data_IF_720529449163
#
_entry.id   IF_720529449163
#
_cell.length_a   1.000
_cell.length_b   1.000
_cell.length_c   1.000
_cell.angle_alpha   90.00
_cell.angle_beta   90.00
_cell.angle_gamma   90.00
#
_symmetry.space_group_name_H-M   'P 1'
#
loop_
_entity.id
_entity.type
_entity.pdbx_description
1 polymer ?
#
# COMPACT_ATOMS: atom_id res chain seq x y z
N UNK A 1 3.47 -0.81 23.24
CA UNK A 1 2.45 -0.43 21.66
C UNK A 1 2.75 -1.59 20.28
N UNK A 2 2.17 -2.22 19.73
CA UNK A 2 2.09 -3.00 18.99
C UNK A 2 1.61 -1.90 17.73
N UNK A 3 2.35 -2.28 16.46
CA UNK A 3 2.06 -1.41 15.37
C UNK A 3 1.80 -2.44 14.16
N UNK A 4 0.66 -2.27 13.41
CA UNK A 4 0.73 -3.01 12.57
C UNK A 4 0.60 -1.97 11.05
N UNK A 5 0.96 -3.10 9.70
CA UNK A 5 0.98 -2.24 8.50
C UNK A 5 -0.53 -2.42 7.68
N UNK A 6 -1.14 -1.56 7.17
CA UNK A 6 -2.33 -1.87 6.10
C UNK A 6 -2.84 -0.51 5.24
N UNK A 7 -2.56 -1.60 3.91
CA UNK A 7 -2.41 -2.96 3.61
C UNK A 7 -0.49 -3.09 3.95
N UNK A 8 -0.19 -4.22 4.01
CA UNK A 8 1.44 -4.72 5.06
C UNK A 8 2.18 -3.78 3.76
N UNK A 9 3.30 -3.72 4.01
CA UNK A 9 4.44 -3.43 3.11
C UNK A 9 4.97 -4.64 1.87
N UNK A 10 4.16 -5.73 1.90
CA UNK A 10 4.09 -7.03 1.45
C UNK A 10 2.58 -6.67 0.09
N UNK A 11 1.92 -5.38 0.12
CA UNK A 11 0.94 -5.78 -0.27
C UNK A 11 -0.10 -6.32 -0.11
N UNK A 12 -0.27 -7.04 1.05
CA UNK A 12 -1.26 -8.19 2.25
C UNK A 12 -2.03 -7.04 2.71
N UNK A 13 -3.14 -7.66 2.81
CA UNK A 13 -4.33 -6.39 3.54
C UNK A 13 -4.84 -7.74 4.34
N UNK A 14 -5.05 -7.32 5.81
CA UNK A 14 -5.03 -7.89 7.01
C UNK A 14 -6.89 -7.71 7.11
N UNK A 15 -7.78 -8.84 7.20
CA UNK A 15 -9.06 -8.79 7.34
C UNK A 15 -9.60 -7.76 8.73
N UNK A 16 -10.64 -7.76 9.14
CA UNK A 16 -11.17 -7.09 10.85
C UNK A 16 -11.06 -8.13 11.89
N UNK A 17 -11.19 -9.51 11.60
CA UNK A 17 -10.70 -10.66 12.51
C UNK A 17 -9.53 -10.72 12.33
N UNK A 18 -8.65 -10.70 11.86
CA UNK A 18 -7.34 -10.60 12.30
C UNK A 18 -6.43 -9.33 12.93
N UNK A 19 -7.24 -8.14 12.48
CA UNK A 19 -6.85 -7.16 13.30
C UNK A 19 -7.47 -7.28 14.65
N UNK A 20 -8.98 -7.53 14.80
CA UNK A 20 -9.36 -7.76 16.26
C UNK A 20 -8.47 -8.92 17.54
N UNK A 21 -7.70 -9.98 16.33
CA UNK A 21 -7.45 -10.81 17.05
C UNK A 21 -5.85 -9.98 17.65
N UNK A 22 -5.06 -9.53 16.78
CA UNK A 22 -4.22 -8.37 17.16
C UNK A 22 -4.07 -7.08 18.30
N UNK A 23 -5.22 -6.75 18.22
CA UNK A 23 -5.94 -5.96 19.08
C UNK A 23 -6.37 -6.34 20.75
N UNK A 24 -6.76 -7.34 20.29
CA UNK A 24 -7.54 -7.37 21.52
C UNK A 24 -6.62 -8.20 22.30
N UNK A 25 -5.63 -9.00 21.94
CA UNK A 25 -4.20 -9.74 22.23
C UNK A 25 -3.22 -8.60 22.97
N UNK A 26 -3.11 -7.37 22.30
CA UNK A 26 -2.62 -6.24 22.75
C UNK A 26 -3.13 -5.56 23.95
N UNK A 27 -4.02 -5.29 23.83
CA UNK A 27 -5.06 -4.77 25.29
C UNK A 27 -4.87 -5.46 26.32
N UNK A 28 -5.16 -6.80 26.24
CA UNK A 28 -4.75 -7.71 27.05
C UNK A 28 -3.80 -7.68 28.20
N UNK A 29 -2.82 -6.95 27.37
CA UNK A 29 -1.67 -6.69 28.07
C UNK A 29 -1.57 -5.62 28.21
N UNK A 30 -2.36 -4.37 28.13
CA UNK A 30 -2.04 -3.35 28.51
C UNK A 30 -1.30 -2.46 27.40
N UNK A 31 -1.10 -3.05 26.50
CA UNK A 31 -0.59 -2.41 25.08
C UNK A 31 -1.44 -1.66 24.26
N UNK A 32 -1.29 -0.53 23.80
CA UNK A 32 -1.86 0.33 22.92
C UNK A 32 -1.44 -0.20 21.33
N UNK A 33 -2.38 -0.23 20.45
CA UNK A 33 -2.19 -0.89 19.00
C UNK A 33 -1.95 0.24 18.12
N UNK A 34 -1.30 0.46 17.37
CA UNK A 34 -1.20 1.68 16.07
C UNK A 34 -1.37 0.93 14.54
N UNK A 35 -1.83 1.34 13.45
CA UNK A 35 -1.81 1.39 12.48
C UNK A 35 -1.32 2.26 11.61
N UNK A 36 -0.16 1.88 10.90
CA UNK A 36 0.34 2.35 9.63
C UNK A 36 -0.25 1.94 8.56
N UNK A 37 -1.20 3.46 8.35
CA UNK A 37 -2.15 3.22 7.06
C UNK A 37 -1.51 4.19 5.78
N UNK A 38 -0.29 4.01 5.65
CA UNK A 38 0.35 4.53 4.33
C UNK A 38 -0.32 4.12 3.10
N UNK A 39 -0.58 2.93 3.15
CA UNK A 39 -1.82 2.89 1.88
C UNK A 39 -2.98 2.27 3.07
N UNK A 40 -3.68 2.81 3.28
CA UNK A 40 -5.02 2.38 3.74
C UNK A 40 -6.34 2.67 3.12
N UNK A 41 -5.79 3.92 2.09
CA UNK A 41 -6.89 3.91 0.93
C UNK A 41 -7.29 2.72 0.14
N UNK A 42 -5.75 1.71 0.02
CA UNK A 42 -5.68 0.33 -1.37
C UNK A 42 -6.29 -0.15 -0.24
N UNK A 43 -6.04 -0.47 1.03
CA UNK A 43 -7.36 -1.76 2.14
C UNK A 43 -8.49 -1.63 2.26
N UNK A 44 -8.94 -0.31 2.32
CA UNK A 44 -10.14 0.15 1.42
C UNK A 44 -11.07 -0.54 0.63
N UNK A 45 -10.50 0.12 -0.20
CA UNK A 45 -10.42 -0.37 -1.74
C UNK A 45 -10.95 -2.17 -1.90
N UNK A 46 -9.39 -2.69 -1.43
CA UNK A 46 -9.43 -4.19 -1.63
C UNK A 46 -10.67 -5.01 -0.74
N UNK A 47 -10.59 -4.42 0.61
CA UNK A 47 -11.80 -5.09 1.21
C UNK A 47 -12.89 -4.90 0.90
N UNK A 48 -13.43 -3.61 0.28
CA UNK A 48 -14.56 -2.99 0.06
C UNK A 48 -15.35 -2.74 1.53
N UNK A 49 -14.48 -2.20 2.38
CA UNK A 49 -14.92 -1.51 3.56
C UNK A 49 -15.21 -0.27 3.99
N UNK A 50 -16.03 0.88 4.85
CA UNK A 50 -15.43 1.65 5.19
C UNK A 50 -14.33 1.60 6.32
N UNK A 51 -13.35 3.07 6.63
CA UNK A 51 -12.27 2.87 7.16
C UNK A 51 -12.72 2.52 8.67
N UNK A 52 -13.66 2.90 9.19
CA UNK A 52 -14.12 2.40 10.89
C UNK A 52 -13.97 1.08 10.92
N UNK A 53 -14.94 -0.25 10.24
CA UNK A 53 -15.04 -1.36 9.83
C UNK A 53 -13.23 -2.22 10.48
N UNK A 54 -12.66 -1.98 9.65
CA UNK A 54 -11.31 -2.15 10.63
C UNK A 54 -10.37 -1.55 10.80
N UNK A 55 -10.59 -0.12 11.41
CA UNK A 55 -9.77 0.60 12.31
C UNK A 55 -10.36 0.61 13.68
N UNK A 56 -11.00 1.51 13.90
CA UNK A 56 -12.28 1.93 15.34
C UNK A 56 -12.84 0.69 15.13
N UNK A 57 -13.73 -0.35 15.05
CA UNK A 57 -15.07 -1.15 15.48
C UNK A 57 -14.05 -2.17 15.52
N UNK A 58 -12.63 -2.30 15.74
CA UNK A 58 -11.48 -3.39 15.54
C UNK A 58 -10.55 -2.83 16.41
N UNK A 59 -10.48 -2.01 16.99
CA UNK A 59 -9.91 -1.70 18.42
C UNK A 59 -8.47 -0.92 18.04
N UNK A 60 -8.44 -0.56 17.35
CA UNK A 60 -7.26 0.75 16.76
C UNK A 60 -7.43 1.29 17.76
N UNK A 61 -5.93 2.04 18.16
CA UNK A 61 -5.96 3.20 18.91
C UNK A 61 -5.68 4.25 18.84
N UNK A 62 -4.69 4.58 17.10
CA UNK A 62 -3.86 5.64 16.35
C UNK A 62 -3.29 5.22 15.62
N UNK A 63 -3.89 6.01 13.87
CA UNK A 63 -4.20 5.42 12.61
C UNK A 63 -3.00 7.11 12.33
N UNK A 64 -1.92 6.12 11.16
CA UNK A 64 -1.30 7.41 10.65
C UNK A 64 -1.96 7.52 8.91
N UNK A 65 -2.47 8.12 8.89
CA UNK A 65 -3.75 8.42 7.26
C UNK A 65 -2.64 8.18 6.17
N UNK A 66 -2.45 7.92 5.51
CA UNK A 66 -1.89 8.15 3.96
C UNK A 66 -2.51 8.69 3.09
N UNK A 67 -2.07 9.96 2.64
CA UNK A 67 -2.85 10.61 1.61
C UNK A 67 -1.36 10.61 0.44
N UNK A 68 -0.32 11.45 1.08
CA UNK A 68 0.66 11.58 -0.03
C UNK A 68 1.16 9.91 -1.49
N UNK A 69 0.73 9.10 -0.85
CA UNK A 69 0.67 7.79 -1.86
C UNK A 69 -0.26 7.81 -2.12
N UNK A 70 -1.28 8.93 -2.46
CA UNK A 70 -2.49 8.62 -2.81
C UNK A 70 -3.20 9.65 -3.52
N UNK A 71 -1.91 10.53 -4.14
CA UNK A 71 -2.08 11.68 -5.22
C UNK A 71 -2.21 12.97 -4.86
N UNK A 72 -1.68 12.99 -3.00
CA UNK A 72 -1.13 13.93 -2.33
C UNK A 72 0.39 14.53 -2.64
N UNK A 73 0.54 15.96 -2.87
CA UNK A 73 2.03 16.07 -2.54
C UNK A 73 3.07 16.06 -1.54
N UNK A 74 2.03 15.71 -0.58
CA UNK A 74 2.65 15.88 0.78
C UNK A 74 2.17 15.86 1.98
N UNK A 75 1.20 15.35 2.32
CA UNK A 75 0.09 15.63 3.29
C UNK A 75 -0.20 13.92 3.99
N UNK A 76 -0.26 13.82 5.43
CA UNK A 76 -0.97 12.86 6.01
C UNK A 76 -1.77 13.42 7.03
N UNK A 77 -2.20 12.38 7.62
CA UNK A 77 -2.84 13.03 8.87
C UNK A 77 -2.76 11.82 10.07
N UNK A 78 -2.68 11.85 11.37
CA UNK A 78 -2.60 11.62 13.06
C UNK A 78 -4.10 11.16 12.94
N UNK A 79 -4.55 10.17 13.02
CA UNK A 79 -6.11 10.02 13.78
C UNK A 79 -6.03 9.21 14.81
N UNK A 80 -6.87 9.64 16.05
CA UNK A 80 -6.87 8.94 16.97
C UNK A 80 -8.14 8.38 17.74
N UNK A 81 -8.51 7.64 16.99
CA UNK A 81 -10.03 6.58 17.51
C UNK A 81 -10.29 6.77 18.84
N UNK A 82 -9.27 6.41 19.59
CA UNK A 82 -9.01 6.34 21.15
C UNK A 82 -8.47 7.33 21.79
N UNK A 83 -9.13 8.52 21.71
CA UNK A 83 -8.29 9.96 22.83
C UNK A 83 -7.52 9.49 23.83
N UNK A 84 -7.78 8.01 24.79
CA UNK A 84 -6.89 8.55 25.76
C UNK A 84 -5.56 7.67 25.41
N UNK A 85 -5.61 7.30 24.60
CA UNK A 85 -4.12 6.44 23.89
C UNK A 85 -2.83 6.88 23.82
N UNK A 86 -3.62 8.50 23.90
CA UNK A 86 -2.69 9.56 23.60
C UNK A 86 -2.40 10.71 24.36
N UNK A 87 -0.91 11.22 25.17
CA UNK A 87 -1.25 12.38 25.46
C UNK A 87 -0.13 13.46 25.00
N UNK A 88 -0.77 14.79 25.23
CA UNK A 88 0.14 15.79 24.84
C UNK A 88 0.52 15.98 22.65
N UNK A 89 -0.11 15.10 22.20
CA UNK A 89 0.02 14.71 20.68
C UNK A 89 0.23 16.15 20.17
N UNK A 90 -0.65 17.34 20.60
CA UNK A 90 -0.17 18.80 19.94
C UNK A 90 0.77 19.09 19.98
N UNK A 91 1.38 18.86 21.36
CA UNK A 91 2.70 19.56 21.97
C UNK A 91 3.92 18.99 21.34
N UNK A 92 4.05 17.42 20.57
CA UNK A 92 4.68 16.50 20.54
C UNK A 92 4.92 17.16 18.74
N UNK A 93 3.91 17.35 17.93
CA UNK A 93 3.86 17.91 16.50
C UNK A 93 4.45 19.37 16.87
N UNK A 94 4.09 19.89 17.73
CA UNK A 94 5.59 21.39 17.46
C UNK A 94 6.37 20.84 17.61
N UNK A 95 6.87 20.20 18.80
CA UNK A 95 8.45 19.87 19.20
C UNK A 95 9.06 19.15 17.63
N UNK A 96 8.61 18.20 17.56
CA UNK A 96 8.70 17.09 15.98
C UNK A 96 9.16 18.53 14.89
N UNK A 97 8.73 19.45 14.92
CA UNK A 97 8.65 20.73 14.12
C UNK A 97 7.66 19.81 12.34
N UNK A 98 6.67 19.10 12.82
CA UNK A 98 5.92 18.70 11.93
C UNK A 98 4.31 19.59 12.39
N UNK A 99 4.71 20.81 13.07
CA UNK A 99 3.16 22.12 13.35
C UNK A 99 3.39 22.75 11.58
N UNK A 100 2.91 22.43 10.55
CA UNK A 100 2.78 23.78 9.49
C UNK A 100 1.57 25.07 9.80
N UNK A 101 2.69 26.28 9.78
CA UNK A 101 2.22 27.26 10.22
C UNK A 101 1.14 27.79 9.01
N UNK A 102 0.95 27.63 8.18
CA UNK A 102 0.23 27.57 6.79
C UNK A 102 -0.57 26.43 6.29
N UNK A 103 -1.03 25.91 7.74
CA UNK A 103 -1.92 24.33 7.96
C UNK A 103 -2.81 24.10 6.43
N UNK A 104 -3.30 25.57 6.20
CA UNK A 104 -4.42 25.03 4.80
C UNK A 104 -3.72 24.14 3.84
N UNK A 105 -2.57 24.64 3.59
CA UNK A 105 -2.12 23.70 2.19
C UNK A 105 -1.90 22.01 2.46
N UNK A 106 -1.47 21.92 4.25
CA UNK A 106 -2.19 20.66 4.04
C UNK A 106 -3.18 20.28 4.34
N UNK A 107 -4.04 20.62 4.93
CA UNK A 107 -5.74 20.41 5.00
C UNK A 107 -6.43 19.87 4.19
N UNK A 108 -6.29 21.26 3.17
CA UNK A 108 -6.84 21.08 1.27
C UNK A 108 -6.71 19.69 1.04
N UNK A 109 -5.40 19.43 0.95
CA UNK A 109 -5.02 18.00 0.22
C UNK A 109 -5.68 16.91 0.83
N UNK A 110 -5.49 16.54 2.12
CA UNK A 110 -6.19 15.79 3.06
C UNK A 110 -7.72 15.80 2.83
N UNK A 111 -8.71 17.07 2.85
CA UNK A 111 -10.26 17.10 2.43
C UNK A 111 -9.98 16.66 1.04
N UNK A 112 -9.45 16.73 -0.13
CA UNK A 112 -10.16 16.10 -1.54
C UNK A 112 -9.87 14.98 -1.62
N UNK A 113 -9.34 14.08 -0.82
CA UNK A 113 -9.12 12.50 -0.83
C UNK A 113 -10.54 12.32 -0.30
N UNK A 114 -11.46 13.11 0.36
CA UNK A 114 -12.68 12.55 1.15
C UNK A 114 -14.12 13.39 0.20
N UNK A 115 -13.58 14.03 -0.86
CA UNK A 115 -14.71 14.53 -2.17
C UNK A 115 -14.82 13.43 -2.94
N UNK A 116 -16.00 13.18 -3.18
CA UNK A 116 -16.72 12.69 -4.38
C UNK A 116 -15.81 11.59 -4.38
N UNK A 117 -15.16 10.55 -3.17
CA UNK A 117 -14.71 9.18 -3.02
C UNK A 117 -13.32 9.33 -3.77
N UNK A 118 -12.80 10.05 -3.88
CA UNK A 118 -11.50 10.61 -4.67
C UNK A 118 -10.15 9.11 -4.13
N UNK A 119 -9.82 9.55 -2.75
CA UNK A 119 -9.30 8.83 -2.44
C UNK A 119 -9.52 7.32 -2.31
N UNK A 120 -10.83 6.92 -2.75
CA UNK A 120 -11.16 5.83 -3.03
C UNK A 120 -10.95 5.21 -4.47
N UNK A 121 -11.68 6.02 -5.09
CA UNK A 121 -11.88 5.93 -6.48
C UNK A 121 -9.51 5.73 -7.07
N UNK A 122 -9.14 6.83 -6.44
CA UNK A 122 -7.80 6.57 -6.83
C UNK A 122 -7.15 5.37 -6.50
N UNK A 123 -7.39 4.73 -5.04
CA UNK A 123 -6.42 3.60 -4.87
C UNK A 123 -7.63 2.15 -5.25
N UNK A 124 -8.60 2.25 -5.65
CA UNK A 124 -9.56 0.88 -6.46
C UNK A 124 -8.78 1.20 -8.03
N UNK A 125 -8.38 2.22 -8.68
CA UNK A 125 -7.52 2.34 -9.91
C UNK A 125 -6.14 1.94 -9.64
N UNK A 126 -5.19 1.86 -8.73
CA UNK A 126 -3.95 1.50 -8.19
C UNK A 126 -3.97 0.37 -8.19
N UNK A 127 -4.79 -0.48 -7.40
CA UNK A 127 -5.16 -1.54 -7.18
C UNK A 127 -5.54 -2.92 -8.29
N UNK A 128 -6.45 -1.77 -8.93
CA UNK A 128 -6.68 -2.88 -10.26
C UNK A 128 -5.98 -2.77 -11.55
N UNK A 129 -4.73 -1.72 -11.46
CA UNK A 129 -3.05 -1.74 -11.85
C UNK A 129 -2.75 -2.91 -11.89
N UNK A 130 -2.38 -3.04 -10.22
CA UNK A 130 -1.47 -4.46 -10.26
C UNK A 130 -2.40 -5.61 -10.48
N UNK A 131 -3.41 -5.45 -10.04
CA UNK A 131 -4.08 -7.01 -10.92
C UNK A 131 -4.37 -7.19 -11.76
N UNK A 132 -4.17 -6.39 -12.96
CA UNK A 132 -4.18 -6.35 -14.47
C UNK A 132 -2.63 -6.39 -14.52
N UNK A 133 -1.85 -6.18 -13.95
CA UNK A 133 -0.27 -7.09 -14.52
C UNK A 133 -0.17 -8.05 -13.42
N UNK A 134 -0.38 -8.52 -12.32
CA UNK A 134 -0.83 -9.48 -12.19
C UNK A 134 -1.38 -10.46 -12.95
N UNK A 135 -2.18 -10.43 -13.67
CA UNK A 135 -3.29 -11.62 -14.25
C UNK A 135 -3.04 -11.68 -15.91
N UNK A 136 -2.21 -10.58 -16.29
CA UNK A 136 -1.46 -10.52 -17.37
C UNK A 136 0.08 -11.37 -17.52
N UNK A 137 0.51 -11.08 -16.59
CA UNK A 137 1.96 -11.96 -16.58
C UNK A 137 1.35 -13.37 -16.18
N UNK A 138 0.26 -14.19 -15.41
CA UNK A 138 0.06 -15.61 -14.82
C UNK A 138 -0.41 -15.98 -16.59
N UNK A 139 -0.89 -15.33 -17.29
CA UNK A 139 -1.58 -15.42 -18.47
C UNK A 139 -0.28 -15.95 -19.51
N UNK A 140 0.46 -15.12 -19.85
CA UNK A 140 1.84 -15.59 -20.32
C UNK A 140 2.50 -16.68 -19.88
N UNK A 141 2.51 -17.24 -18.56
CA UNK A 141 2.95 -18.15 -18.14
C UNK A 141 2.33 -19.42 -18.19
N UNK A 142 0.85 -19.47 -18.39
CA UNK A 142 -0.01 -20.55 -18.80
C UNK A 142 0.31 -20.78 -19.85
N UNK A 143 0.37 -19.60 -20.86
CA UNK A 143 0.59 -19.82 -22.51
C UNK A 143 1.41 -20.64 -22.92
N UNK A 144 2.80 -20.61 -21.72
CA UNK A 144 3.93 -20.90 -22.54
C UNK A 144 4.82 -20.20 -23.10
N UNK A 145 4.20 -19.07 -23.12
CA UNK A 145 4.75 -17.80 -23.99
C UNK A 145 6.49 -17.39 -23.37
N UNK A 146 6.08 -17.34 -21.85
CA UNK A 146 7.25 -17.31 -21.06
C UNK A 146 7.21 -18.05 -19.69
N UNK A 147 8.41 -18.47 -19.43
CA UNK A 147 8.90 -19.17 -18.01
C UNK A 147 9.84 -18.75 -17.39
N UNK A 148 10.30 -18.79 -16.38
CA UNK A 148 11.17 -18.33 -15.21
C UNK A 148 10.71 -17.24 -14.27
N UNK A 149 9.73 -17.05 -14.10
CA UNK A 149 9.16 -15.99 -13.44
C UNK A 149 7.50 -16.51 -12.41
N UNK A 150 7.73 -16.06 -10.92
CA UNK A 150 6.91 -16.30 -9.74
C UNK A 150 6.83 -15.38 -9.23
N UNK A 151 5.63 -15.59 -8.40
CA UNK A 151 5.70 -14.52 -7.34
C UNK A 151 5.67 -15.16 -5.32
N UNK A 152 6.08 -14.10 -4.79
CA UNK A 152 6.05 -14.24 -3.60
C UNK A 152 4.99 -14.38 -2.73
N UNK A 153 3.89 -12.91 -3.02
CA UNK A 153 2.52 -12.88 -2.33
C UNK A 153 1.21 -12.53 -3.56
N UNK A 154 0.64 -12.93 -2.90
CA UNK A 154 -1.00 -12.21 -3.16
C UNK A 154 -0.67 -10.83 -3.40
N UNK A 155 -1.52 -10.57 -4.60
CA UNK A 155 -1.69 -9.27 -4.61
C UNK A 155 -3.28 -8.49 -4.28
N UNK A 156 -2.92 -8.46 -3.04
CA UNK A 156 -4.41 -7.80 -2.60
C UNK A 156 -4.70 -6.29 -2.62
N UNK A 157 -3.27 -5.42 -2.48
CA UNK A 157 -3.39 -4.12 -2.90
C UNK A 157 -2.70 -3.59 -3.97
N UNK A 158 -2.08 -2.63 -4.41
CA UNK A 158 -1.57 -2.16 -5.61
C UNK A 158 0.06 -2.35 -5.63
N UNK A 159 0.75 -3.54 -5.20
CA UNK A 159 1.97 -4.09 -5.31
C UNK A 159 2.20 -5.47 -6.01
N UNK A 160 2.85 -5.85 -6.69
CA UNK A 160 3.29 -7.08 -7.12
C UNK A 160 4.63 -6.99 -6.71
N UNK A 161 4.82 -8.44 -6.46
CA UNK A 161 6.11 -9.12 -5.77
C UNK A 161 6.31 -10.35 -6.45
N UNK A 162 7.40 -10.25 -7.21
CA UNK A 162 7.85 -10.84 -8.23
C UNK A 162 9.03 -11.62 -8.35
N UNK A 163 9.27 -12.73 -8.67
CA UNK A 163 10.63 -13.70 -8.98
C UNK A 163 11.31 -13.97 -10.01
N UNK A 164 12.15 -13.88 -10.34
CA UNK A 164 12.68 -13.96 -11.73
C UNK A 164 14.46 -14.12 -11.55
N UNK A 165 15.01 -14.28 -12.32
CA UNK A 165 16.81 -14.32 -12.23
C UNK A 165 17.18 -12.66 -12.48
N UNK A 166 18.18 -12.35 -11.65
CA UNK A 166 18.84 -11.08 -11.27
C UNK A 166 18.98 -10.51 -12.47
N UNK A 167 19.70 -11.16 -13.17
CA UNK A 167 20.06 -10.40 -14.60
C UNK A 167 19.02 -10.40 -15.51
N UNK A 168 18.27 -11.03 -15.20
CA UNK A 168 16.78 -10.59 -16.29
C UNK A 168 16.42 -9.55 -15.64
N UNK A 169 15.61 -9.50 -14.45
CA UNK A 169 15.39 -7.92 -14.21
C UNK A 169 16.34 -6.79 -13.63
N UNK A 170 17.82 -6.79 -14.49
CA UNK A 170 18.47 -5.69 -13.96
C UNK A 170 18.41 -5.41 -15.86
N UNK A 171 18.16 -6.00 -16.53
CA UNK A 171 17.64 -5.51 -18.01
C UNK A 171 16.28 -5.36 -17.97
N UNK A 172 15.40 -5.57 -17.69
CA UNK A 172 14.30 -4.60 -16.96
C UNK A 172 14.43 -4.03 -17.23
N UNK A 173 15.14 -3.57 -15.66
CA UNK A 173 15.31 -1.94 -15.33
C UNK A 173 16.13 -0.93 -16.39
N UNK A 174 16.67 -1.39 -16.93
CA UNK A 174 17.44 -0.48 -18.34
C UNK A 174 16.18 0.30 -19.15
N UNK A 175 14.92 -0.35 -18.70
CA UNK A 175 13.63 -0.20 -20.08
C UNK A 175 12.93 0.66 -18.50
N UNK A 176 12.33 0.23 -17.26
CA UNK A 176 11.61 0.22 -16.36
C UNK A 176 12.26 0.63 -15.29
N UNK A 177 12.15 1.70 -14.50
CA UNK A 177 12.58 1.48 -13.24
C UNK A 177 11.62 1.15 -11.98
N UNK A 178 11.93 0.04 -10.88
CA UNK A 178 11.60 -0.80 -9.94
C UNK A 178 12.81 -1.21 -9.29
N UNK A 179 12.38 -1.55 -8.23
CA UNK A 179 13.35 -2.22 -6.99
C UNK A 179 13.06 -3.36 -6.68
N UNK A 180 14.28 -3.89 -6.14
CA UNK A 180 14.98 -5.52 -5.33
C UNK A 180 13.88 -5.48 -4.11
N UNK A 181 12.98 -6.09 -3.85
CA UNK A 181 12.66 -6.46 -2.64
C UNK A 181 13.66 -7.40 -2.04
N UNK A 182 14.15 -8.38 -2.42
CA UNK A 182 15.15 -9.44 -2.07
C UNK A 182 15.77 -9.88 -2.58
N UNK A 183 17.32 -9.11 -3.27
CA UNK A 183 17.90 -9.72 -4.25
C UNK A 183 18.48 -10.91 -4.43
N UNK A 184 19.03 -11.54 -3.12
CA UNK A 184 19.47 -12.74 -2.78
C UNK A 184 18.45 -13.57 -3.25
N UNK A 185 17.32 -13.64 -3.29
CA UNK A 185 15.80 -14.44 -4.01
C UNK A 185 15.53 -13.81 -5.12
N UNK A 186 16.14 -13.00 -5.55
CA UNK A 186 15.41 -12.71 -7.65
C UNK A 186 14.40 -11.73 -6.86
N UNK A 187 14.11 -11.59 -5.58
CA UNK A 187 12.42 -10.63 -5.66
C UNK A 187 12.42 -9.20 -5.98
N UNK A 188 11.79 -9.45 -6.83
CA UNK A 188 11.50 -7.04 -7.31
C UNK A 188 10.23 -6.82 -6.57
N UNK A 189 9.97 -5.72 -6.29
CA UNK A 189 8.72 -4.89 -6.15
C UNK A 189 8.29 -3.98 -7.21
N UNK A 190 7.24 -4.78 -7.72
CA UNK A 190 6.64 -3.70 -8.27
C UNK A 190 5.30 -2.69 -8.11
N UNK A 191 5.13 -1.53 -8.61
CA UNK A 191 4.36 -0.52 -7.92
C UNK A 191 3.36 0.08 -8.74
N UNK A 192 1.87 -0.05 -8.45
CA UNK A 192 1.30 0.71 -9.00
C UNK A 192 0.20 1.90 -8.47
N UNK A 193 0.38 3.05 -8.81
CA UNK A 193 0.28 4.01 -8.70
C UNK A 193 -1.39 4.84 -9.23
N UNK A 194 -1.86 5.49 -8.65
CA UNK A 194 -3.39 6.52 -8.72
C UNK A 194 -3.49 6.66 -10.38
N UNK A 195 -1.89 6.98 -10.79
CA UNK A 195 -1.81 7.79 -12.28
C UNK A 195 -1.03 6.37 -13.18
N UNK A 196 -1.19 5.08 -12.78
CA UNK A 196 -0.71 4.12 -13.80
C UNK A 196 -1.34 3.33 -14.71
N UNK A 197 -1.12 3.42 -15.90
CA UNK A 197 -2.38 3.46 -17.21
C UNK A 197 -2.50 2.13 -17.50
N UNK A 198 -3.36 1.46 -18.29
CA UNK A 198 -3.44 0.37 -18.97
C UNK A 198 -2.03 0.02 -19.86
N UNK A 199 -1.75 1.44 -20.69
CA UNK A 199 -0.67 1.33 -21.77
C UNK A 199 0.79 1.20 -20.75
N UNK A 200 0.71 1.58 -19.83
CA UNK A 200 1.76 1.20 -18.75
C UNK A 200 2.50 0.20 -18.18
N UNK A 201 1.15 -0.70 -18.24
CA UNK A 201 0.92 -2.67 -18.39
C UNK A 201 1.26 -2.82 -19.37
N UNK A 202 0.60 -3.10 -20.15
CA UNK A 202 0.87 -3.56 -21.46
C UNK A 202 1.82 -3.22 -21.83
N UNK A 203 2.81 -2.29 -21.92
CA UNK A 203 4.31 -2.10 -22.07
C UNK A 203 5.43 -2.71 -21.50
N UNK A 204 4.82 -2.85 -19.60
CA UNK A 204 5.68 -3.70 -19.04
C UNK A 204 6.07 -5.38 -19.24
N UNK A 205 4.39 -5.92 -19.01
CA UNK A 205 4.10 -6.89 -19.82
C UNK A 205 5.42 -7.29 -20.78
N UNK A 206 4.97 -6.65 -22.13
CA UNK A 206 5.37 -6.93 -22.72
C UNK A 206 7.13 -7.32 -23.00
N UNK A 207 7.72 -6.10 -21.99
CA UNK A 207 8.89 -6.04 -22.10
C UNK A 207 9.17 -7.43 -20.96
N UNK A 208 9.01 -7.63 -19.76
CA UNK A 208 8.98 -9.20 -19.12
C UNK A 208 9.04 -10.16 -19.57
N UNK A 209 8.46 -10.47 -21.07
CA UNK A 209 8.05 -11.13 -21.78
C UNK A 209 9.35 -11.69 -22.84
N UNK A 210 9.07 -10.43 -23.50
CA UNK A 210 10.64 -10.49 -24.43
C UNK A 210 12.15 -10.89 -23.28
N UNK A 211 12.14 -10.00 -22.49
CA UNK A 211 13.36 -10.43 -21.64
C UNK A 211 13.39 -11.94 -21.11
N UNK A 212 12.98 -12.22 -20.58
CA UNK A 212 12.79 -13.41 -20.62
C UNK A 212 12.55 -14.41 -21.16
N UNK A 213 12.88 -14.47 -22.39
CA UNK A 213 12.61 -15.01 -23.26
C UNK A 213 14.07 -15.33 -24.13
N UNK A 214 15.07 -14.10 -23.73
CA UNK A 214 16.17 -13.91 -24.66
C UNK A 214 17.26 -14.44 -23.43
#
# INVERSE_FOLDING_TARGET
>A
MVSITQSSELGTVYTPDEIRAITSFAHDKGMLVHMDGARLWNAAASLSLPFRAFTTDVGIDVVSLGGTKNGLLGAEAIVVPNPDAVEGLIYLRKLSMQLASKMRFTSAQILTLFRDDLGLRSARHANAMASTLRTALEQRLASGVMSGLGFSAPTQANAVFALLDNAVADRIREKFRFYDWDRAKGEVRWMCSFDTTEDDISRFVDTITAELQA
#
